data_IF_372771086311
#
_entry.id   IF_372771086311
#
_cell.length_a   1.000
_cell.length_b   1.000
_cell.length_c   1.000
_cell.angle_alpha   90.00
_cell.angle_beta   90.00
_cell.angle_gamma   90.00
#
_symmetry.space_group_name_H-M   'P 1'
#
loop_
_entity.id
_entity.type
_entity.pdbx_description
1 polymer ?
#
# COMPACT_ATOMS: atom_id res chain seq x y z
N UNK A 1 13.75 -7.18 -9.70
CA UNK A 1 13.65 -8.06 -8.97
C UNK A 1 14.19 -7.36 -7.43
N UNK A 2 14.83 -5.98 -7.65
CA UNK A 2 14.80 -5.16 -6.38
C UNK A 2 13.93 -4.59 -5.88
N UNK A 3 12.50 -4.31 -6.75
CA UNK A 3 11.23 -3.61 -5.58
C UNK A 3 10.73 -4.95 -4.53
N UNK A 4 11.20 -6.30 -5.51
CA UNK A 4 10.53 -7.52 -4.53
C UNK A 4 11.05 -6.99 -3.29
N UNK A 5 12.96 -7.10 -3.02
CA UNK A 5 13.65 -6.74 -2.15
C UNK A 5 13.23 -5.74 -1.29
N UNK A 6 13.04 -4.72 -1.76
CA UNK A 6 12.33 -3.31 -1.40
C UNK A 6 11.07 -3.64 -0.68
N UNK A 7 10.34 -4.42 -0.94
CA UNK A 7 9.10 -4.63 -0.29
C UNK A 7 9.33 -5.47 0.36
N UNK A 8 9.86 -6.44 0.57
CA UNK A 8 10.15 -7.38 1.69
C UNK A 8 10.81 -7.27 2.77
N UNK A 9 11.75 -6.47 2.82
CA UNK A 9 12.80 -5.30 3.66
C UNK A 9 11.55 -4.23 4.21
N UNK A 10 11.20 -3.85 3.32
CA UNK A 10 10.57 -2.12 4.24
C UNK A 10 8.87 -2.32 4.89
N UNK A 11 8.55 -3.21 4.44
CA UNK A 11 6.75 -3.65 4.25
C UNK A 11 6.97 -5.08 4.88
N UNK A 12 7.30 -6.25 4.33
CA UNK A 12 6.77 -7.30 5.39
C UNK A 12 7.50 -7.16 6.28
N UNK A 13 9.35 -6.76 6.72
CA UNK A 13 9.51 -7.16 7.67
C UNK A 13 8.91 -6.01 8.90
N UNK A 14 8.45 -4.99 8.67
CA UNK A 14 7.93 -4.01 9.86
C UNK A 14 6.65 -4.71 10.18
N UNK A 15 5.58 -4.92 9.45
CA UNK A 15 4.32 -5.20 9.40
C UNK A 15 3.96 -6.82 9.52
N UNK A 16 5.05 -7.91 9.20
CA UNK A 16 5.26 -8.82 8.95
C UNK A 16 4.38 -9.37 8.38
N UNK A 17 4.13 -10.80 8.10
CA UNK A 17 3.10 -11.41 7.05
C UNK A 17 1.40 -11.18 7.52
N UNK A 18 0.71 -10.17 6.69
CA UNK A 18 -0.83 -9.81 7.19
C UNK A 18 -1.56 -11.23 6.65
N UNK A 19 -2.48 -11.56 7.54
CA UNK A 19 -3.07 -12.65 7.11
C UNK A 19 -4.41 -12.03 5.99
N UNK A 20 -5.00 -11.38 5.67
CA UNK A 20 -5.56 -10.53 5.42
C UNK A 20 -5.60 -9.16 4.88
N UNK A 21 -5.63 -8.43 3.16
CA UNK A 21 -5.10 -7.22 2.66
C UNK A 21 -6.52 -7.22 1.83
N UNK A 22 -7.14 -5.59 2.40
CA UNK A 22 -8.13 -5.55 2.01
C UNK A 22 -7.66 -4.05 0.70
N UNK A 23 -7.80 -4.19 -0.30
CA UNK A 23 -7.23 -3.44 -1.43
C UNK A 23 -8.60 -3.00 -2.51
N UNK A 24 -8.54 -2.33 -2.74
CA UNK A 24 -9.00 -1.91 -4.71
C UNK A 24 -8.89 -2.74 -5.49
N UNK A 25 -9.18 -2.67 -6.79
CA UNK A 25 -9.00 -3.32 -7.84
C UNK A 25 -7.81 -2.97 -8.52
N UNK A 26 -7.03 -2.21 -7.87
CA UNK A 26 -5.56 -1.87 -8.82
C UNK A 26 -5.11 -2.71 -9.20
N UNK A 27 -4.16 -2.58 -10.64
CA UNK A 27 -3.62 -4.01 -11.38
C UNK A 27 -2.05 -4.19 -10.55
N UNK A 28 -1.76 -3.34 -9.62
CA UNK A 28 -1.11 -3.79 -8.88
C UNK A 28 -1.02 -5.39 -8.08
N UNK A 29 -2.19 -4.97 -7.27
CA UNK A 29 -2.98 -6.12 -6.56
C UNK A 29 -3.48 -7.16 -7.28
N UNK A 30 -4.17 -6.90 -8.33
CA UNK A 30 -4.56 -8.29 -9.50
C UNK A 30 -3.74 -8.12 -10.18
N UNK A 31 -2.82 -8.44 -10.45
CA UNK A 31 -1.62 -8.66 -11.36
C UNK A 31 -0.88 -9.88 -10.64
N UNK A 32 -0.73 -10.90 -11.99
CA UNK A 32 -0.46 -12.68 -11.57
C UNK A 32 0.54 -12.73 -10.46
N UNK A 33 1.67 -11.63 -10.54
CA UNK A 33 2.76 -11.57 -10.02
C UNK A 33 2.54 -11.10 -7.99
N UNK A 34 1.11 -10.37 -7.67
CA UNK A 34 0.99 -9.98 -6.65
C UNK A 34 0.32 -10.98 -6.10
N UNK A 35 -0.31 -11.69 -6.86
CA UNK A 35 -1.53 -12.64 -6.30
C UNK A 35 -0.77 -14.07 -6.22
N UNK A 36 0.17 -14.12 -6.87
CA UNK A 36 0.98 -15.35 -6.54
C UNK A 36 1.39 -15.19 -5.39
N UNK A 37 2.22 -14.12 -5.45
CA UNK A 37 3.19 -14.07 -4.30
C UNK A 37 1.84 -13.75 -2.32
N UNK A 38 1.59 -13.42 -2.86
CA UNK A 38 0.13 -13.58 -1.72
C UNK A 38 -0.15 -14.48 -1.21
N UNK A 39 -0.52 -15.70 -2.72
CA UNK A 39 -0.79 -17.03 -2.09
C UNK A 39 0.10 -17.84 -1.23
N UNK A 40 1.58 -17.49 -1.80
CA UNK A 40 2.85 -18.30 -1.23
C UNK A 40 2.82 -17.30 0.09
N UNK A 41 2.48 -16.60 0.33
CA UNK A 41 2.39 -15.96 1.68
C UNK A 41 1.65 -16.46 2.54
N UNK A 42 0.58 -16.83 1.94
CA UNK A 42 -0.67 -17.10 2.56
C UNK A 42 -1.39 -15.99 3.03
N UNK A 43 -1.29 -15.37 2.56
CA UNK A 43 -2.13 -14.02 2.95
C UNK A 43 -3.14 -13.84 1.96
N UNK A 44 -4.81 -13.48 2.17
CA UNK A 44 -6.17 -13.80 1.67
C UNK A 44 -5.91 -12.19 1.08
N UNK A 45 -6.46 -11.73 -0.11
CA UNK A 45 -6.25 -10.64 -1.00
C UNK A 45 -7.81 -10.28 -0.84
N UNK A 46 -8.38 -9.38 -0.34
CA UNK A 46 -9.96 -9.32 -0.36
C UNK A 46 -10.15 -7.43 -1.16
N UNK A 47 -10.79 -7.84 -2.45
CA UNK A 47 -10.97 -7.01 -3.21
C UNK A 47 -12.30 -6.00 -3.20
N UNK A 48 -12.15 -4.24 -2.26
CA UNK A 48 -13.26 -3.72 -2.27
C UNK A 48 -13.97 -3.88 -3.54
N UNK A 49 -15.10 -3.94 -3.61
CA UNK A 49 -16.25 -3.08 -4.92
C UNK A 49 -16.38 -1.77 -5.06
N UNK A 50 -15.79 -1.29 -6.11
CA UNK A 50 -15.77 0.57 -6.42
C UNK A 50 -16.95 1.49 -5.71
N UNK A 51 -18.02 0.72 -4.67
CA UNK A 51 -18.78 1.70 -3.85
C UNK A 51 -19.06 0.81 -2.77
N UNK A 52 -17.86 0.36 -1.86
CA UNK A 52 -18.12 0.02 -0.39
C UNK A 52 -17.23 0.87 0.77
N UNK A 53 -17.57 1.75 0.81
CA UNK A 53 -16.68 3.05 1.49
C UNK A 53 -16.57 2.61 3.01
N UNK A 54 -16.74 1.54 3.53
CA UNK A 54 -16.65 1.18 4.46
C UNK A 54 -15.38 0.21 4.85
N UNK A 55 -15.21 -0.05 3.79
CA UNK A 55 -13.83 -1.22 4.45
C UNK A 55 -12.04 -0.45 3.65
N UNK A 56 -12.51 0.00 2.78
CA UNK A 56 -11.59 0.97 1.55
C UNK A 56 -11.74 2.36 1.93
N UNK A 57 -12.45 2.62 2.83
CA UNK A 57 -13.12 4.72 2.63
C UNK A 57 -12.06 4.89 4.31
N UNK A 58 -11.62 3.19 5.55
CA UNK A 58 -10.86 3.33 6.37
C UNK A 58 -9.09 4.12 5.87
N UNK A 59 -9.02 3.14 5.04
CA UNK A 59 -7.52 3.27 4.20
C UNK A 59 -8.16 4.53 3.39
N UNK A 60 -8.84 5.04 2.97
CA UNK A 60 -8.81 6.57 2.32
C UNK A 60 -8.71 7.62 3.00
N UNK A 61 -9.57 7.45 3.73
CA UNK A 61 -9.28 8.88 5.24
C UNK A 61 -8.60 8.76 5.82
N UNK A 62 -7.05 7.60 6.02
CA UNK A 62 -5.86 7.59 6.09
C UNK A 62 -4.74 8.58 5.47
N UNK A 63 -5.04 8.17 4.36
CA UNK A 63 -4.19 8.41 3.16
C UNK A 63 -4.55 9.89 2.65
N UNK A 64 -6.28 10.91 2.69
CA UNK A 64 -6.19 12.10 2.61
C UNK A 64 -5.15 12.86 3.19
N UNK A 65 -5.41 12.94 4.14
CA UNK A 65 -4.36 13.90 4.96
C UNK A 65 -3.09 13.73 5.04
N UNK A 66 -2.52 12.77 4.69
CA UNK A 66 -0.87 12.74 4.30
C UNK A 66 -0.96 13.09 2.68
N UNK A 67 -1.55 13.04 1.69
CA UNK A 67 -1.57 13.21 0.42
C UNK A 67 -1.59 15.05 0.46
N UNK A 68 -2.88 15.43 1.02
CA UNK A 68 -2.92 17.00 1.72
C UNK A 68 -1.15 17.44 2.08
N UNK A 69 -0.73 17.18 3.21
CA UNK A 69 0.69 17.46 3.28
C UNK A 69 1.78 17.21 2.27
N UNK A 70 1.56 16.11 1.60
CA UNK A 70 2.64 15.55 0.95
C UNK A 70 2.62 16.75 -0.15
N UNK A 71 1.66 17.17 -0.67
CA UNK A 71 0.91 18.19 -1.62
C UNK A 71 1.45 19.89 -1.19
N UNK A 72 1.08 20.09 0.02
CA UNK A 72 1.75 21.39 0.76
C UNK A 72 3.09 21.47 0.21
N UNK A 73 3.65 20.65 1.05
CA UNK A 73 5.29 20.10 0.98
C UNK A 73 5.94 20.12 0.17
N UNK A 74 5.39 19.91 -1.07
CA UNK A 74 5.73 19.82 -2.92
C UNK A 74 5.80 21.33 -3.07
N UNK A 75 4.61 21.96 -2.79
CA UNK A 75 4.07 23.32 -3.34
C UNK A 75 4.97 24.31 -2.23
N UNK A 76 5.81 24.21 -1.51
CA UNK A 76 6.63 24.94 -0.81
C UNK A 76 7.64 24.75 -0.88
N UNK A 77 7.86 23.68 -1.94
CA UNK A 77 9.74 23.79 -2.25
C UNK A 77 10.55 23.05 -1.20
N UNK A 78 9.90 22.26 -0.36
CA UNK A 78 10.57 21.66 0.79
C UNK A 78 11.36 20.33 -0.25
N UNK A 79 12.73 20.27 0.19
CA UNK A 79 13.11 18.88 -0.28
C UNK A 79 13.12 18.20 1.06
N UNK A 80 13.10 16.81 0.64
CA UNK A 80 12.56 15.49 1.42
C UNK A 80 14.34 15.21 2.05
N UNK A 81 15.02 15.84 2.90
CA UNK A 81 16.30 15.63 3.46
C UNK A 81 16.09 14.09 3.80
N UNK A 82 17.09 13.16 3.56
CA UNK A 82 17.37 11.79 3.72
C UNK A 82 17.75 12.02 5.30
N UNK A 83 17.37 11.55 6.08
CA UNK A 83 18.46 11.38 7.81
C UNK A 83 19.40 10.01 7.18
N UNK A 84 20.21 10.16 6.45
CA UNK A 84 21.37 9.35 7.23
C UNK A 84 21.38 9.21 8.57
#
# INVERSE_FOLDING_TARGET
>A
MDTALLFWNNIISTCGVLKIIISDRDPKFTSEVWTNLYDILGTKLAFSMAHHPQTDGSAERMIQPMEDILRRFCEHGMEYKDHE
#
